data_IF_556179202720
#
_entry.id   IF_556179202720
#
_cell.length_a   1.000
_cell.length_b   1.000
_cell.length_c   1.000
_cell.angle_alpha   90.00
_cell.angle_beta   90.00
_cell.angle_gamma   90.00
#
_symmetry.space_group_name_H-M   'P 1'
#
loop_
_entity.id
_entity.type
_entity.pdbx_description
1 polymer ?
#
# COMPACT_ATOMS: atom_id res chain seq x y z
N UNK A 1 3.11 -1.63 14.19
CA UNK A 1 1.64 -0.71 14.35
C UNK A 1 1.83 -0.36 15.91
N UNK A 2 1.26 1.09 16.09
CA UNK A 2 0.58 1.36 17.62
C UNK A 2 0.22 0.66 18.52
N UNK A 3 -1.16 -0.15 17.80
CA UNK A 3 -1.81 -1.06 18.75
C UNK A 3 -0.73 -1.95 19.83
N UNK A 4 0.58 -2.64 19.36
CA UNK A 4 1.20 -3.22 19.75
C UNK A 4 1.88 -2.56 21.31
N UNK A 5 1.57 -1.32 21.04
CA UNK A 5 2.45 -0.23 21.80
C UNK A 5 1.01 0.11 22.97
N UNK A 6 0.05 -0.30 22.83
CA UNK A 6 -0.98 0.25 23.59
C UNK A 6 -1.37 -0.83 24.67
N UNK A 7 -1.71 -0.26 26.14
CA UNK A 7 -2.18 -1.21 27.28
C UNK A 7 -3.11 -1.03 27.31
N UNK A 8 -4.23 0.39 26.71
CA UNK A 8 -5.47 0.57 27.11
C UNK A 8 -6.33 0.90 25.45
N UNK A 9 -7.36 0.72 26.30
CA UNK A 9 -8.70 1.66 24.32
C UNK A 9 -9.39 2.51 25.93
N UNK A 10 -9.56 3.77 24.74
CA UNK A 10 -10.51 4.74 25.40
C UNK A 10 -12.23 4.23 24.84
N UNK A 11 -12.70 4.16 25.57
CA UNK A 11 -14.17 4.17 25.49
C UNK A 11 -14.96 4.94 26.21
N UNK A 12 -16.24 5.53 25.69
CA UNK A 12 -17.31 6.39 26.52
C UNK A 12 -16.72 7.14 27.62
N UNK A 13 -15.39 7.90 27.34
CA UNK A 13 -15.13 8.67 28.26
C UNK A 13 -14.11 8.26 29.62
N UNK A 14 -13.72 6.91 29.27
CA UNK A 14 -12.78 6.00 30.23
C UNK A 14 -11.59 5.03 29.17
N UNK A 15 -10.85 4.92 30.31
CA UNK A 15 -9.83 3.80 29.60
C UNK A 15 -9.88 2.48 30.32
N UNK A 16 -10.07 1.43 29.20
CA UNK A 16 -10.08 -0.12 29.84
C UNK A 16 -8.79 -0.19 29.42
N UNK A 17 -8.43 -1.59 29.85
CA UNK A 17 -6.91 -2.57 29.74
C UNK A 17 -7.72 -2.87 28.46
N UNK A 18 -6.54 -3.62 27.27
CA UNK A 18 -6.79 -3.72 25.99
C UNK A 18 -6.43 -5.35 26.42
N UNK A 19 -8.10 -6.39 26.03
CA UNK A 19 -7.65 -7.70 25.95
C UNK A 19 -7.37 -7.82 24.08
N UNK A 20 -7.57 -9.48 24.28
CA UNK A 20 -6.98 -9.65 22.99
C UNK A 20 -8.22 -9.87 22.10
N UNK A 21 -9.66 -9.78 22.81
CA UNK A 21 -10.92 -9.87 21.89
C UNK A 21 -10.57 -8.09 21.50
N UNK A 22 -10.21 -6.68 22.35
CA UNK A 22 -10.95 -5.55 21.70
C UNK A 22 -9.28 -6.01 20.93
N UNK A 23 -8.27 -6.55 20.59
CA UNK A 23 -7.28 -6.22 19.95
C UNK A 23 -7.71 -6.95 18.33
N UNK A 24 -8.59 -8.02 18.57
CA UNK A 24 -8.89 -8.74 17.54
C UNK A 24 -9.82 -7.46 16.28
N UNK A 25 -10.68 -7.41 17.18
CA UNK A 25 -12.22 -6.62 16.62
C UNK A 25 -11.14 -4.71 16.73
N UNK A 26 -10.67 -4.32 16.49
CA UNK A 26 -9.91 -3.07 16.29
C UNK A 26 -9.32 -3.47 14.69
N UNK A 27 -8.06 -4.78 14.63
CA UNK A 27 -7.76 -5.52 13.31
C UNK A 27 -8.37 -5.84 12.59
N UNK A 28 -9.99 -6.42 12.82
CA UNK A 28 -10.69 -6.46 11.74
C UNK A 28 -11.70 -5.55 11.36
N UNK A 29 -11.66 -3.91 12.37
CA UNK A 29 -12.31 -2.99 11.70
C UNK A 29 -10.90 -2.58 10.76
N UNK A 30 -9.89 -2.83 11.03
CA UNK A 30 -8.75 -1.95 10.35
C UNK A 30 -8.63 -2.72 8.54
N UNK A 31 -8.91 -3.94 8.77
CA UNK A 31 -9.02 -4.77 7.56
C UNK A 31 -10.66 -4.19 6.74
N UNK A 32 -11.43 -4.18 7.62
CA UNK A 32 -12.40 -3.64 6.55
C UNK A 32 -12.47 -1.80 6.16
N UNK A 33 -11.24 -1.57 6.65
CA UNK A 33 -11.18 0.02 6.21
C UNK A 33 -10.23 -0.21 4.75
N UNK A 34 -9.27 -1.58 4.65
CA UNK A 34 -8.79 -1.35 3.74
C UNK A 34 -8.87 -2.42 2.51
N UNK A 35 -10.22 -3.08 2.82
CA UNK A 35 -11.26 -3.85 1.86
C UNK A 35 -12.21 -2.03 1.45
N UNK A 36 -12.11 -1.26 1.51
CA UNK A 36 -12.93 -0.06 0.94
C UNK A 36 -11.45 0.58 0.88
N UNK A 37 -10.89 0.48 0.15
CA UNK A 37 -10.08 1.67 -0.30
C UNK A 37 -9.40 2.56 0.75
N UNK A 38 -9.36 2.48 1.86
CA UNK A 38 -9.08 3.71 2.96
C UNK A 38 -7.63 3.50 3.09
N UNK A 39 -6.78 4.22 3.07
CA UNK A 39 -5.51 4.74 4.31
C UNK A 39 -5.98 4.87 5.51
N UNK A 40 -5.63 3.91 6.59
CA UNK A 40 -6.09 3.80 7.80
C UNK A 40 -4.85 4.32 9.24
N UNK A 41 -5.21 5.72 9.26
CA UNK A 41 -4.64 5.83 10.51
C UNK A 41 -4.59 5.32 11.86
N UNK A 42 -3.69 4.99 12.65
CA UNK A 42 -4.24 4.53 14.28
C UNK A 42 -3.76 5.48 15.09
N UNK A 43 -4.84 5.84 16.13
CA UNK A 43 -4.24 7.04 16.89
C UNK A 43 -4.27 6.78 18.24
N UNK A 44 -3.16 7.10 19.31
CA UNK A 44 -3.09 6.34 20.60
C UNK A 44 -2.69 7.93 21.17
N UNK A 45 -2.61 7.82 22.76
CA UNK A 45 -2.30 9.17 23.30
C UNK A 45 -1.49 8.37 24.75
N UNK A 46 -0.87 9.01 25.46
CA UNK A 46 -0.31 9.15 26.47
C UNK A 46 -0.43 10.36 27.43
N UNK A 47 -0.61 10.57 28.57
CA UNK A 47 0.03 11.52 29.24
C UNK A 47 0.83 11.55 30.25
N UNK A 48 1.75 12.63 29.89
CA UNK A 48 3.22 12.15 29.90
C UNK A 48 3.83 13.36 31.03
N UNK A 49 4.31 12.26 32.01
CA UNK A 49 4.82 13.78 33.37
C UNK A 49 5.66 14.63 32.82
N UNK A 50 5.91 15.46 33.78
CA UNK A 50 6.66 17.08 33.19
C UNK A 50 8.48 16.91 32.88
N UNK A 51 8.70 15.53 32.94
CA UNK A 51 10.09 15.30 33.45
C UNK A 51 10.42 14.32 32.06
N UNK A 52 9.57 14.16 31.69
CA UNK A 52 9.71 12.33 30.85
C UNK A 52 10.84 12.62 29.57
N UNK A 53 11.22 11.25 29.34
CA UNK A 53 12.14 11.43 28.40
C UNK A 53 11.58 10.71 27.20
N UNK A 54 12.07 11.40 26.02
CA UNK A 54 11.49 11.18 24.49
C UNK A 54 11.38 9.35 23.91
N UNK A 55 12.52 8.63 24.85
CA UNK A 55 12.58 7.45 24.29
C UNK A 55 11.19 6.30 25.01
N UNK A 56 10.41 7.33 26.34
CA UNK A 56 9.61 6.67 26.49
C UNK A 56 8.18 6.65 26.03
N UNK A 57 8.22 8.13 24.96
CA UNK A 57 6.84 8.71 24.75
C UNK A 57 5.71 7.98 23.75
N UNK A 58 6.87 6.96 23.71
CA UNK A 58 6.04 5.30 22.24
C UNK A 58 5.51 4.45 23.62
N UNK A 59 5.69 4.61 24.56
CA UNK A 59 5.23 3.22 25.63
C UNK A 59 4.07 3.47 26.43
N UNK A 60 3.35 2.43 26.74
CA UNK A 60 1.97 2.59 27.65
C UNK A 60 1.18 3.27 26.82
N UNK A 61 1.03 3.15 25.24
CA UNK A 61 -0.26 4.08 25.27
C UNK A 61 -1.40 3.85 25.22
N UNK A 62 -2.18 4.64 24.89
CA UNK A 62 -3.69 4.29 25.18
C UNK A 62 -4.38 4.19 23.64
N UNK A 63 -4.92 4.30 23.25
CA UNK A 63 -5.65 3.64 21.57
C UNK A 63 -6.76 4.34 21.76
N UNK A 64 -7.00 5.53 20.83
CA UNK A 64 -7.94 6.25 20.86
C UNK A 64 -8.78 5.69 19.54
N UNK A 65 -8.63 5.20 18.03
CA UNK A 65 -9.37 4.72 17.51
C UNK A 65 -8.44 4.79 15.83
N UNK A 66 -9.31 4.52 14.79
CA UNK A 66 -8.85 4.57 13.48
C UNK A 66 -9.89 5.77 12.71
N UNK A 67 -8.99 6.18 12.10
CA UNK A 67 -9.45 7.19 11.05
C UNK A 67 -9.20 6.35 9.95
N UNK A 68 -10.20 6.34 8.70
CA UNK A 68 -9.74 6.41 7.39
C UNK A 68 -9.87 7.42 6.36
N UNK A 69 -9.01 7.55 5.44
CA UNK A 69 -8.88 8.58 4.70
C UNK A 69 -8.67 7.71 3.51
N UNK A 70 -9.37 8.39 2.24
CA UNK A 70 -9.56 8.00 0.81
C UNK A 70 -9.11 9.40 0.34
N UNK A 71 -8.31 9.04 -0.66
CA UNK A 71 -8.05 10.03 -1.71
C UNK A 71 -9.11 9.08 -3.05
N UNK A 72 -10.09 9.28 -3.61
CA UNK A 72 -10.55 8.40 -4.69
C UNK A 72 -9.50 8.74 -5.92
N UNK A 73 -9.81 7.56 -6.93
CA UNK A 73 -8.74 7.65 -8.19
C UNK A 73 -9.77 8.10 -9.01
N UNK A 74 -8.93 9.34 -9.96
CA UNK A 74 -9.05 10.04 -11.19
C UNK A 74 -10.14 9.35 -11.88
N UNK A 75 -11.27 10.18 -11.94
CA UNK A 75 -12.80 9.47 -12.78
C UNK A 75 -12.23 9.02 -14.37
N UNK A 76 -11.11 9.54 -14.96
CA UNK A 76 -10.56 9.34 -16.16
C UNK A 76 -9.85 8.26 -16.24
N UNK A 77 -9.28 7.11 -15.08
CA UNK A 77 -8.14 6.31 -15.03
C UNK A 77 -9.13 5.21 -15.43
N UNK A 78 -10.32 4.60 -14.98
CA UNK A 78 -10.75 3.32 -15.50
C UNK A 78 -10.97 3.01 -16.58
N UNK A 79 -10.97 4.60 -17.66
CA UNK A 79 -11.51 4.38 -18.96
C UNK A 79 -10.16 4.11 -19.67
N UNK A 80 -8.69 5.15 -19.39
CA UNK A 80 -7.43 4.95 -19.68
C UNK A 80 -7.03 3.39 -19.81
N UNK A 81 -7.47 2.80 -18.70
CA UNK A 81 -6.99 1.23 -17.93
C UNK A 81 -7.75 0.31 -19.33
N UNK A 82 -9.05 0.73 -19.43
CA UNK A 82 -10.05 -0.29 -20.99
C UNK A 82 -9.06 0.20 -22.06
N UNK A 83 -8.82 1.28 -22.21
CA UNK A 83 -7.79 1.39 -23.88
C UNK A 83 -7.00 0.80 -23.84
N UNK A 84 -5.98 1.10 -22.65
CA UNK A 84 -4.45 0.24 -22.45
C UNK A 84 -4.73 -1.31 -22.49
N UNK A 85 -5.76 -1.83 -21.88
CA UNK A 85 -6.09 -3.32 -22.34
C UNK A 85 -6.24 -3.67 -24.25
N UNK A 86 -7.42 -2.82 -24.43
CA UNK A 86 -7.92 -3.08 -25.74
C UNK A 86 -6.69 -2.61 -26.63
N UNK A 87 -5.98 -2.06 -26.10
CA UNK A 87 -4.31 -1.99 -27.12
C UNK A 87 -3.07 -3.06 -26.76
N UNK A 88 -3.80 -3.93 -26.12
CA UNK A 88 -2.80 -5.10 -25.79
C UNK A 88 -1.79 -4.66 -24.58
N UNK A 89 -2.03 -3.31 -24.52
CA UNK A 89 -1.25 -3.24 -23.36
C UNK A 89 -0.96 -3.82 -21.73
N UNK A 90 -0.42 -4.93 -21.70
CA UNK A 90 -0.18 -4.87 -19.63
C UNK A 90 0.00 -3.95 -18.47
N UNK A 91 -0.81 -3.75 -17.94
CA UNK A 91 -0.60 -2.59 -17.18
C UNK A 91 0.03 -3.32 -15.48
N UNK A 92 0.63 -2.66 -14.76
CA UNK A 92 0.75 -3.23 -13.52
C UNK A 92 1.16 -1.95 -12.65
N UNK A 93 0.14 -2.63 -11.33
CA UNK A 93 0.09 -1.37 -10.15
C UNK A 93 1.77 -1.91 -9.24
N UNK A 94 2.46 -0.66 -9.06
CA UNK A 94 3.43 -0.78 -8.38
C UNK A 94 3.49 0.24 -7.29
N UNK A 95 2.67 0.39 -5.77
CA UNK A 95 2.31 0.89 -5.03
C UNK A 95 3.45 0.28 -3.41
N UNK A 96 3.47 1.14 -2.51
CA UNK A 96 3.99 1.13 -0.93
C UNK A 96 3.23 0.72 -0.43
N UNK A 97 1.91 0.76 -0.61
CA UNK A 97 0.66 0.68 0.17
C UNK A 97 0.59 -0.93 0.31
N UNK A 98 -0.08 -1.43 1.68
CA UNK A 98 -0.75 -2.68 1.95
C UNK A 98 -1.27 -3.25 0.82
N UNK A 99 -1.32 -4.90 0.91
CA UNK A 99 -2.10 -5.76 0.20
C UNK A 99 -3.09 -5.58 -0.02
N UNK A 100 -3.92 -5.27 1.02
CA UNK A 100 -5.63 -5.36 0.98
C UNK A 100 -5.93 -4.11 0.42
N UNK A 101 -5.73 -2.59 0.58
CA UNK A 101 -5.73 -1.19 -0.18
C UNK A 101 -5.13 -1.33 -1.50
N UNK A 102 -4.20 -1.51 -1.47
CA UNK A 102 -3.98 -1.91 -3.20
C UNK A 102 -4.80 -3.01 -4.10
N UNK A 103 -5.24 -3.99 -3.55
CA UNK A 103 -5.98 -4.66 -3.92
C UNK A 103 -7.69 -4.66 -4.59
N UNK A 104 -8.02 -4.18 -3.47
CA UNK A 104 -9.45 -3.07 -3.22
C UNK A 104 -9.16 -1.96 -4.03
N UNK A 105 -8.00 -0.78 -4.70
CA UNK A 105 -7.80 0.30 -5.68
C UNK A 105 -7.56 -0.36 -6.64
N UNK A 106 -7.23 -1.22 -6.83
CA UNK A 106 -6.78 -1.99 -8.10
C UNK A 106 -8.19 -2.69 -8.69
N UNK A 107 -8.95 -2.74 -7.86
CA UNK A 107 -10.85 -3.43 -8.35
C UNK A 107 -11.37 -2.38 -8.81
N UNK A 108 -11.52 -1.16 -7.89
CA UNK A 108 -12.23 -0.22 -8.25
C UNK A 108 -11.45 0.68 -9.73
N UNK A 109 -10.69 0.74 -9.51
CA UNK A 109 -10.55 1.45 -11.26
C UNK A 109 -10.49 0.18 -12.30
N UNK A 110 -10.87 -0.62 -11.91
CA UNK A 110 -10.86 -2.44 -13.08
C UNK A 110 -9.53 -2.28 -14.01
N UNK A 111 -8.35 -2.30 -12.77
CA UNK A 111 -7.10 -2.83 -13.26
C UNK A 111 -7.21 -4.59 -13.35
N UNK A 112 -7.70 -5.24 -12.19
CA UNK A 112 -7.91 -6.37 -12.13
C UNK A 112 -10.16 -6.88 -11.95
N UNK A 113 -10.07 -7.86 -12.28
CA UNK A 113 -11.13 -8.74 -12.60
C UNK A 113 -11.33 -9.95 -11.70
N UNK A 114 -10.39 -10.59 -11.89
CA UNK A 114 -10.30 -12.09 -10.88
C UNK A 114 -9.60 -11.69 -9.64
N UNK A 115 -8.55 -12.91 -9.47
CA UNK A 115 -7.91 -12.57 -7.99
C UNK A 115 -6.47 -12.65 -8.55
N UNK A 116 -5.91 -11.05 -8.24
CA UNK A 116 -4.41 -10.80 -8.63
C UNK A 116 -3.82 -11.75 -8.27
N UNK A 117 -2.40 -12.23 -8.56
CA UNK A 117 -1.18 -12.19 -8.11
C UNK A 117 -0.52 -11.56 -7.37
N UNK A 118 -0.48 -11.24 -6.28
CA UNK A 118 0.09 -9.76 -4.81
C UNK A 118 1.60 -10.22 -4.42
N UNK A 119 2.55 -9.46 -4.66
CA UNK A 119 3.91 -9.77 -4.54
C UNK A 119 4.37 -8.41 -3.66
N UNK A 120 4.67 -8.87 -2.29
CA UNK A 120 5.33 -7.74 -1.68
C UNK A 120 7.08 -7.66 -2.66
N UNK A 121 7.38 -6.23 -2.08
CA UNK A 121 8.47 -5.93 -2.38
C UNK A 121 10.26 -6.75 -2.16
N UNK A 122 9.52 -6.71 -0.56
CA UNK A 122 10.83 -7.74 -0.07
C UNK A 122 10.72 -9.69 -0.52
N UNK A 123 9.59 -9.87 -1.10
CA UNK A 123 9.87 -11.33 -2.11
C UNK A 123 10.21 -10.84 -3.09
N UNK A 124 10.63 -9.72 -3.95
CA UNK A 124 10.96 -9.68 -5.54
C UNK A 124 12.22 -10.30 -6.06
N UNK A 125 12.46 -11.60 -6.56
CA UNK A 125 13.22 -12.04 -6.93
C UNK A 125 13.96 -12.02 -8.44
N UNK A 126 14.94 -11.61 -8.60
CA UNK A 126 14.97 -10.86 -10.40
C UNK A 126 15.25 -11.96 -11.28
N UNK A 127 15.47 -13.32 -10.84
CA UNK A 127 15.47 -14.72 -11.34
C UNK A 127 14.37 -15.17 -11.49
N UNK A 128 12.81 -14.72 -10.99
CA UNK A 128 11.52 -14.83 -10.77
C UNK A 128 10.49 -13.91 -11.57
N UNK A 129 10.98 -12.67 -11.66
CA UNK A 129 10.44 -11.63 -12.18
C UNK A 129 9.93 -11.83 -13.83
N UNK A 130 10.77 -13.02 -14.52
CA UNK A 130 10.12 -13.35 -16.17
C UNK A 130 9.13 -14.19 -15.82
N UNK A 131 8.99 -15.10 -15.06
CA UNK A 131 7.88 -16.28 -14.74
C UNK A 131 6.84 -15.41 -14.64
N UNK A 132 6.98 -14.21 -13.49
CA UNK A 132 5.57 -13.61 -12.71
C UNK A 132 5.08 -12.52 -13.84
N UNK A 133 5.73 -12.04 -14.56
CA UNK A 133 5.51 -10.87 -15.67
C UNK A 133 4.70 -12.01 -17.04
N UNK A 134 4.75 -13.54 -17.27
CA UNK A 134 3.18 -13.91 -17.48
C UNK A 134 1.92 -14.31 -17.31
N UNK A 135 1.83 -13.71 -15.71
CA UNK A 135 0.54 -13.80 -15.45
C UNK A 135 0.00 -12.31 -15.79
N UNK A 136 -1.20 -12.35 -16.14
CA UNK A 136 -2.34 -11.13 -16.45
C UNK A 136 -2.44 -10.38 -15.82
N UNK A 137 -2.29 -10.50 -14.45
CA UNK A 137 -3.40 -9.25 -13.07
C UNK A 137 -2.44 -9.49 -12.32
N UNK A 138 -0.97 -8.44 -12.28
CA UNK A 138 0.03 -8.84 -10.97
C UNK A 138 -0.10 -7.18 -10.21
N UNK A 139 -0.24 -7.16 -9.03
CA UNK A 139 -0.13 -6.02 -8.21
C UNK A 139 1.32 -6.43 -7.47
N UNK A 140 2.29 -5.39 -7.19
CA UNK A 140 3.54 -5.29 -6.66
C UNK A 140 3.33 -4.23 -5.28
N UNK A 141 3.02 -4.37 -3.95
CA UNK A 141 2.70 -4.05 -2.75
C UNK A 141 4.42 -3.87 -2.13
N UNK A 142 4.26 -2.64 -1.15
CA UNK A 142 5.21 -2.01 -0.30
C UNK A 142 6.52 -2.30 -1.04
N UNK A 143 6.15 -1.63 -2.11
CA UNK A 143 7.27 -1.32 -3.08
C UNK A 143 8.06 -0.24 -2.83
N UNK A 144 9.60 -0.88 -2.29
CA UNK A 144 11.16 0.82 -2.55
C UNK A 144 10.90 1.31 -3.87
N UNK A 145 11.69 2.62 -3.75
CA UNK A 145 12.33 3.00 -5.22
C UNK A 145 13.12 1.97 -5.85
N UNK A 146 13.92 1.45 -5.19
CA UNK A 146 14.66 -0.04 -5.86
C UNK A 146 13.83 -1.07 -6.31
N UNK A 147 12.96 -1.65 -5.41
CA UNK A 147 12.34 -2.57 -6.00
C UNK A 147 11.26 -2.10 -7.43
N UNK A 148 10.95 -0.35 -7.87
CA UNK A 148 10.79 0.01 -8.66
C UNK A 148 11.39 -0.07 -10.28
N UNK A 149 12.79 0.46 -9.75
CA UNK A 149 13.99 0.05 -11.15
C UNK A 149 14.41 -1.65 -11.04
N UNK A 150 14.14 -2.38 -10.37
CA UNK A 150 14.34 -3.47 -10.40
C UNK A 150 13.14 -4.53 -11.43
N UNK A 151 12.46 -3.87 -10.99
CA UNK A 151 10.91 -4.29 -11.90
C UNK A 151 11.07 -3.66 -13.03
N UNK A 152 11.33 -2.41 -14.01
CA UNK A 152 11.45 -1.75 -15.20
C UNK A 152 12.93 -2.16 -15.43
N UNK A 153 14.14 -2.57 -14.89
CA UNK A 153 14.89 -3.66 -15.43
C UNK A 153 14.79 -4.69 -16.02
N UNK A 154 14.05 -6.32 -15.30
CA UNK A 154 13.62 -7.08 -15.54
C UNK A 154 12.64 -6.75 -16.74
N UNK A 155 11.93 -5.77 -17.13
CA UNK A 155 10.95 -6.08 -18.13
C UNK A 155 11.85 -5.36 -19.45
N UNK A 156 12.59 -4.75 -19.32
CA UNK A 156 13.49 -3.93 -20.41
C UNK A 156 14.54 -5.03 -20.61
N UNK A 157 15.33 -5.57 -20.22
CA UNK A 157 16.09 -7.39 -20.24
C UNK A 157 15.35 -8.08 -21.47
N UNK A 158 14.01 -8.14 -20.85
CA UNK A 158 12.93 -9.27 -22.06
C UNK A 158 12.46 -8.39 -23.03
N UNK A 159 13.40 -7.13 -23.23
CA UNK A 159 13.16 -6.44 -24.54
C UNK A 159 11.71 -6.05 -24.83
N UNK A 160 10.99 -5.89 -23.38
CA UNK A 160 9.94 -4.93 -23.48
C UNK A 160 9.81 -3.52 -23.48
N UNK A 161 8.93 -2.56 -24.33
CA UNK A 161 8.96 -1.13 -24.74
C UNK A 161 8.22 -0.66 -22.90
N UNK A 162 8.61 -0.20 -21.80
CA UNK A 162 8.30 -0.28 -21.02
C UNK A 162 7.55 1.90 -20.52
N UNK A 163 6.63 1.84 -20.01
CA UNK A 163 6.29 3.06 -19.94
C UNK A 163 5.84 3.38 -18.41
N UNK A 164 6.40 4.00 -17.37
CA UNK A 164 6.26 3.96 -16.02
C UNK A 164 5.42 5.45 -16.13
N UNK A 165 4.68 5.62 -15.26
CA UNK A 165 4.63 6.94 -14.61
C UNK A 165 4.02 7.30 -13.07
N UNK A 166 4.57 8.17 -12.28
CA UNK A 166 5.05 8.46 -10.73
C UNK A 166 4.77 9.63 -10.46
N UNK A 167 4.50 10.26 -9.36
CA UNK A 167 4.18 11.29 -8.63
C UNK A 167 5.31 11.70 -8.02
N UNK A 168 6.43 10.71 -6.99
CA UNK A 168 7.40 10.89 -6.09
C UNK A 168 8.89 10.98 -6.60
N UNK A 169 9.22 12.36 -5.73
CA UNK A 169 10.44 11.78 -5.90
C UNK A 169 11.45 10.68 -5.62
N UNK A 170 10.71 9.71 -5.26
CA UNK A 170 11.13 8.45 -5.11
C UNK A 170 11.36 8.02 -6.38
N UNK A 171 10.29 7.65 -7.19
CA UNK A 171 10.35 7.13 -8.62
C UNK A 171 11.04 7.60 -9.94
N UNK A 172 11.54 8.83 -9.29
CA UNK A 172 12.74 9.53 -10.64
C UNK A 172 13.55 8.87 -10.80
N UNK A 173 14.01 7.67 -10.41
CA UNK A 173 15.37 6.66 -10.91
C UNK A 173 14.70 5.68 -11.39
N UNK A 174 13.65 5.06 -11.37
CA UNK A 174 12.68 4.24 -11.96
C UNK A 174 12.26 4.79 -13.32
N UNK A 175 11.58 6.43 -13.62
CA UNK A 175 11.11 7.08 -14.54
C UNK A 175 12.05 6.93 -15.45
N UNK A 176 13.46 7.51 -15.03
CA UNK A 176 14.55 7.48 -15.81
C UNK A 176 15.10 6.11 -16.53
N UNK A 177 14.84 5.36 -15.78
CA UNK A 177 14.91 3.68 -16.35
C UNK A 177 14.53 3.36 -17.49
N UNK A 178 13.07 3.94 -17.30
CA UNK A 178 11.99 3.20 -18.36
C UNK A 178 12.25 3.76 -19.63
N UNK A 179 11.40 3.36 -20.98
CA UNK A 179 11.73 4.03 -22.14
C UNK A 179 10.81 5.25 -22.36
N UNK A 180 9.73 5.23 -21.87
CA UNK A 180 8.98 6.56 -21.20
C UNK A 180 8.45 6.51 -20.01
N UNK A 181 8.77 8.01 -19.60
CA UNK A 181 9.09 8.31 -17.74
C UNK A 181 7.88 9.49 -18.06
N UNK A 182 6.74 9.14 -17.18
CA UNK A 182 5.75 10.22 -17.45
C UNK A 182 5.59 10.57 -15.51
N UNK A 183 5.82 11.92 -15.80
CA UNK A 183 5.74 12.40 -13.88
C UNK A 183 3.89 13.28 -14.10
N UNK A 184 3.66 13.10 -13.45
CA UNK A 184 2.15 13.48 -12.59
C UNK A 184 2.46 14.87 -11.73
#
# INVERSE_FOLDING_TARGET
>A
MILSLCWGVFENGKTFRIDDAKRKRILEINKQFGEKALRVIALAYRELPKDFSLDEADKELVFFGLVGMTDPPRPEVSDAIKKCHKAGIKIFMLTGDNPITAEAIARQIGLVKEKPLIIEGEKIDENELIRLFENKEIIFVRVSPRHKMLIVSALKDMGKVVVLTGDGVNDAPALKKADIGLWE
#
